data_IF_153901006874
#
_entry.id   IF_153901006874
#
_cell.length_a   1.000
_cell.length_b   1.000
_cell.length_c   1.000
_cell.angle_alpha   90.00
_cell.angle_beta   90.00
_cell.angle_gamma   90.00
#
_symmetry.space_group_name_H-M   'P 1'
#
loop_
_entity.id
_entity.type
_entity.pdbx_description
1 polymer ?
#
# COMPACT_ATOMS: atom_id res chain seq x y z
N UNK A 1 15.64 -18.44 -29.49
CA UNK A 1 15.15 -18.83 -28.58
C UNK A 1 13.72 -18.15 -28.78
N UNK A 2 12.42 -19.33 -28.25
CA UNK A 2 11.02 -18.71 -27.98
C UNK A 2 10.72 -18.73 -26.57
N UNK A 3 10.16 -17.12 -27.06
CA UNK A 3 9.40 -16.67 -25.80
C UNK A 3 8.09 -16.86 -25.71
N UNK A 4 7.85 -16.80 -24.61
CA UNK A 4 6.31 -17.52 -23.93
C UNK A 4 5.47 -16.02 -24.50
N UNK A 5 4.53 -16.61 -25.81
CA UNK A 5 3.83 -15.20 -26.66
C UNK A 5 2.82 -14.78 -25.41
N UNK A 6 2.67 -15.40 -24.65
CA UNK A 6 1.25 -14.90 -23.50
C UNK A 6 1.98 -13.58 -22.97
N UNK A 7 3.63 -14.40 -22.19
CA UNK A 7 3.75 -13.13 -21.42
C UNK A 7 4.40 -12.26 -21.83
N UNK A 8 4.72 -12.43 -22.98
CA UNK A 8 4.88 -11.24 -24.32
C UNK A 8 4.31 -10.24 -23.67
N UNK A 9 3.16 -10.69 -24.68
CA UNK A 9 2.33 -9.72 -24.96
C UNK A 9 1.71 -9.04 -23.37
N UNK A 10 1.71 -9.72 -22.56
CA UNK A 10 1.31 -8.84 -20.70
C UNK A 10 2.68 -7.87 -21.34
N UNK A 11 3.08 -8.29 -21.16
CA UNK A 11 4.46 -7.20 -20.62
C UNK A 11 4.89 -5.77 -21.86
N UNK A 12 4.32 -6.33 -23.33
CA UNK A 12 4.15 -5.41 -24.45
C UNK A 12 3.38 -3.81 -24.34
N UNK A 13 1.73 -5.01 -23.28
CA UNK A 13 1.17 -4.05 -22.65
C UNK A 13 1.32 -2.93 -21.59
N UNK A 14 1.86 -3.49 -20.54
CA UNK A 14 2.42 -2.85 -19.71
C UNK A 14 3.56 -2.06 -19.95
N UNK A 15 4.39 -1.68 -21.01
CA UNK A 15 5.38 -0.78 -21.64
C UNK A 15 4.97 0.06 -22.54
N UNK A 16 3.37 -0.25 -23.23
CA UNK A 16 3.12 0.83 -24.06
C UNK A 16 4.43 0.38 -25.48
N UNK A 17 4.45 -1.35 -25.57
CA UNK A 17 5.00 -1.61 -26.70
C UNK A 17 4.68 -2.29 -27.94
N UNK A 18 5.33 -2.78 -29.02
CA UNK A 18 4.47 -3.18 -30.09
C UNK A 18 5.15 -4.60 -29.65
N UNK A 19 4.81 -6.17 -29.82
CA UNK A 19 5.15 -7.64 -29.19
C UNK A 19 6.78 -7.24 -30.14
N UNK A 20 7.14 -7.13 -31.10
CA UNK A 20 8.24 -6.91 -31.83
C UNK A 20 9.48 -6.37 -31.17
N UNK A 21 9.04 -4.60 -30.55
CA UNK A 21 10.11 -4.00 -29.74
C UNK A 21 10.13 -4.75 -28.18
N UNK A 22 9.18 -5.04 -28.09
CA UNK A 22 9.27 -6.10 -26.51
C UNK A 22 10.16 -7.11 -26.37
N UNK A 23 10.27 -7.91 -27.27
CA UNK A 23 11.36 -9.00 -27.56
C UNK A 23 12.32 -8.14 -28.05
N UNK A 24 12.46 -7.65 -28.89
CA UNK A 24 13.91 -6.80 -29.47
C UNK A 24 14.57 -6.19 -27.85
N UNK A 25 13.56 -5.30 -26.83
CA UNK A 25 14.25 -4.92 -25.61
C UNK A 25 14.86 -5.99 -25.07
N UNK A 26 13.78 -7.38 -24.36
CA UNK A 26 14.47 -8.27 -23.70
C UNK A 26 15.28 -8.91 -24.49
N UNK A 27 15.78 -9.33 -25.81
CA UNK A 27 17.09 -9.89 -26.20
C UNK A 27 18.27 -8.68 -25.90
N UNK A 28 17.91 -7.44 -26.40
CA UNK A 28 19.20 -6.38 -26.12
C UNK A 28 19.66 -6.59 -24.55
N UNK A 29 18.67 -6.51 -23.69
CA UNK A 29 18.42 -6.46 -21.99
C UNK A 29 19.34 -7.88 -21.73
N UNK A 30 19.30 -8.70 -21.94
CA UNK A 30 19.49 -10.33 -22.07
C UNK A 30 21.09 -10.49 -22.40
N UNK A 31 21.16 -9.91 -23.54
CA UNK A 31 23.00 -10.01 -23.91
C UNK A 31 23.26 -8.54 -23.06
N UNK A 32 23.13 -7.89 -22.23
CA UNK A 32 23.83 -6.59 -21.81
C UNK A 32 23.40 -7.39 -20.67
N UNK A 33 23.07 -7.37 -19.91
CA UNK A 33 23.08 -8.28 -18.33
C UNK A 33 23.59 -9.90 -18.50
N UNK A 34 23.79 -10.06 -20.03
CA UNK A 34 24.43 -11.91 -19.87
C UNK A 34 23.71 -13.24 -19.29
N UNK A 35 22.35 -12.57 -18.97
CA UNK A 35 21.44 -13.51 -18.92
C UNK A 35 20.39 -14.00 -19.87
N UNK A 36 19.55 -15.48 -19.42
CA UNK A 36 18.50 -15.51 -20.55
C UNK A 36 17.16 -14.86 -20.57
N UNK A 37 16.92 -14.65 -22.04
CA UNK A 37 15.89 -13.90 -22.15
C UNK A 37 14.56 -14.37 -21.55
N UNK A 38 14.03 -15.63 -21.26
CA UNK A 38 13.29 -16.07 -20.94
C UNK A 38 13.47 -15.83 -19.49
N UNK A 39 14.58 -16.03 -18.35
CA UNK A 39 14.73 -15.88 -17.00
C UNK A 39 14.25 -14.26 -16.90
N UNK A 40 15.13 -13.21 -17.60
CA UNK A 40 14.04 -11.98 -17.62
C UNK A 40 13.20 -11.36 -17.77
N UNK A 41 12.30 -11.95 -18.83
CA UNK A 41 10.60 -12.39 -19.39
C UNK A 41 9.94 -12.73 -17.77
N UNK A 42 9.90 -13.49 -17.17
CA UNK A 42 10.04 -14.05 -15.84
C UNK A 42 10.54 -13.12 -14.87
N UNK A 43 11.09 -12.85 -14.90
CA UNK A 43 11.35 -11.44 -13.53
C UNK A 43 10.72 -10.28 -13.99
N UNK A 44 10.15 -10.22 -14.88
CA UNK A 44 8.92 -8.59 -15.26
C UNK A 44 7.78 -9.03 -14.79
N UNK A 45 7.65 -10.28 -14.98
CA UNK A 45 5.86 -10.73 -14.77
C UNK A 45 6.20 -10.91 -13.17
N UNK A 46 7.04 -11.41 -12.62
CA UNK A 46 7.31 -11.32 -11.01
C UNK A 46 6.80 -10.17 -10.35
N UNK A 47 8.23 -8.64 -11.42
CA UNK A 47 7.99 -7.39 -10.85
C UNK A 47 6.32 -6.82 -10.93
N UNK A 48 5.92 -6.80 -12.11
CA UNK A 48 4.81 -6.53 -12.27
C UNK A 48 3.29 -7.10 -11.69
N UNK A 49 3.81 -8.37 -10.61
CA UNK A 49 2.54 -8.69 -9.98
C UNK A 49 3.22 -8.44 -8.64
N UNK A 50 4.08 -7.97 -8.09
CA UNK A 50 4.29 -7.80 -7.18
C UNK A 50 4.12 -6.07 -6.99
N UNK A 51 4.06 -5.20 -8.02
CA UNK A 51 3.15 -3.92 -8.25
C UNK A 51 1.89 -3.87 -7.77
N UNK A 52 1.25 -4.44 -8.93
CA UNK A 52 -0.35 -5.15 -8.45
C UNK A 52 -0.72 -4.93 -6.87
N UNK A 53 -0.19 -5.98 -6.72
CA UNK A 53 -0.28 -6.78 -5.18
C UNK A 53 -0.15 -5.15 -4.22
N UNK A 54 0.95 -4.40 -4.44
CA UNK A 54 1.34 -3.15 -3.57
C UNK A 54 0.08 -2.29 -3.61
N UNK A 55 -0.04 -1.83 -5.21
CA UNK A 55 -1.29 -0.87 -5.15
C UNK A 55 -2.63 -1.30 -4.86
N UNK A 56 -2.60 -2.62 -4.79
CA UNK A 56 -4.38 -3.13 -4.27
C UNK A 56 -4.20 -3.15 -2.76
N UNK A 57 -2.98 -2.84 -2.03
CA UNK A 57 -2.80 -3.30 -0.55
C UNK A 57 -2.76 -1.61 -0.34
N UNK A 58 -2.20 -0.60 -0.94
CA UNK A 58 -2.49 0.89 -1.24
C UNK A 58 -4.08 1.38 -1.30
N UNK A 59 -4.69 0.54 -2.02
CA UNK A 59 -5.91 1.23 -2.43
C UNK A 59 -7.27 0.45 -1.29
N UNK A 60 -6.82 -0.40 -0.70
CA UNK A 60 -7.32 -1.58 0.42
C UNK A 60 -7.67 -0.02 1.45
N UNK A 61 -6.08 -0.01 1.93
CA UNK A 61 -5.99 1.32 3.25
C UNK A 61 -6.49 2.29 2.68
N UNK A 62 -6.29 3.22 1.51
CA UNK A 62 -7.41 4.26 1.09
C UNK A 62 -8.95 4.01 1.36
N UNK A 63 -9.27 2.72 0.87
CA UNK A 63 -10.54 2.53 1.43
C UNK A 63 -11.04 2.45 2.76
N UNK A 64 -9.95 1.82 3.76
CA UNK A 64 -10.21 1.54 4.96
C UNK A 64 -10.05 3.14 5.48
N UNK A 65 -9.01 4.17 5.38
CA UNK A 65 -9.35 5.36 5.72
C UNK A 65 -10.23 6.36 5.46
N UNK A 66 -11.12 6.18 4.61
CA UNK A 66 -12.20 6.73 3.87
C UNK A 66 -13.10 6.41 4.29
N UNK A 67 -13.05 5.26 4.94
CA UNK A 67 -13.99 5.19 6.34
C UNK A 67 -14.08 6.10 7.34
N UNK A 68 -13.51 6.18 7.70
CA UNK A 68 -12.74 7.56 8.93
C UNK A 68 -13.02 8.40 8.72
N UNK A 69 -13.83 9.75 9.42
CA UNK A 69 -14.03 11.23 8.47
C UNK A 69 -13.33 12.14 10.10
N UNK A 70 -12.23 12.80 9.96
CA UNK A 70 -11.55 13.66 10.62
C UNK A 70 -10.84 15.13 10.07
N UNK A 71 -11.20 16.30 10.48
CA UNK A 71 -10.77 17.35 9.95
C UNK A 71 -9.43 17.44 10.92
N UNK A 72 -9.08 16.73 11.61
CA UNK A 72 -7.71 17.06 11.89
C UNK A 72 -6.50 16.44 11.56
N UNK A 73 -5.43 16.84 11.08
CA UNK A 73 -4.36 16.30 10.16
C UNK A 73 -3.71 15.58 10.80
N UNK A 74 -3.54 15.74 12.61
CA UNK A 74 -3.14 14.89 13.09
C UNK A 74 -3.68 13.43 13.88
N UNK A 75 -4.49 13.88 13.96
CA UNK A 75 -5.27 12.50 13.97
C UNK A 75 -5.85 11.75 12.86
N UNK A 76 -5.63 12.45 11.76
CA UNK A 76 -5.90 11.35 10.56
C UNK A 76 -4.83 10.64 10.25
N UNK A 77 -3.28 11.36 10.51
CA UNK A 77 -2.17 10.63 10.24
C UNK A 77 -1.81 9.89 11.49
N UNK A 78 -2.47 9.74 12.52
CA UNK A 78 -1.94 8.46 13.80
C UNK A 78 -3.67 8.04 14.09
N UNK A 79 -4.62 7.65 13.01
CA UNK A 79 -5.92 7.15 12.77
C UNK A 79 -5.79 5.83 13.11
N UNK A 80 -4.86 5.06 12.52
CA UNK A 80 -4.84 3.59 12.58
C UNK A 80 -4.85 3.20 14.30
N UNK A 81 -3.97 4.11 14.67
CA UNK A 81 -3.06 3.56 15.77
C UNK A 81 -4.16 3.75 17.11
N UNK A 82 -4.88 5.56 16.72
CA UNK A 82 -6.00 5.12 17.56
C UNK A 82 -7.09 4.39 18.00
N UNK A 83 -7.54 4.15 16.56
CA UNK A 83 -8.39 3.44 16.53
C UNK A 83 -7.92 1.84 17.18
N UNK A 84 -7.08 1.19 16.85
CA UNK A 84 -6.67 0.40 17.36
C UNK A 84 -5.99 0.11 18.98
N UNK A 85 -5.72 1.21 19.28
CA UNK A 85 -5.60 1.24 20.62
C UNK A 85 -7.10 1.55 21.40
N UNK A 86 -8.22 1.98 20.38
CA UNK A 86 -9.36 2.08 21.40
C UNK A 86 -9.96 0.69 21.09
N UNK A 87 -9.82 -0.07 20.37
CA UNK A 87 -10.42 -1.27 20.15
C UNK A 87 -10.10 -2.62 21.23
N UNK A 88 -8.42 -2.19 21.24
CA UNK A 88 -7.97 -2.61 22.15
C UNK A 88 -8.36 -2.39 23.66
N UNK A 89 -9.45 -1.63 23.99
CA UNK A 89 -10.31 -1.41 25.39
C UNK A 89 -9.68 -0.10 25.97
N UNK A 90 -7.87 0.30 25.47
CA UNK A 90 -7.58 1.45 26.03
C UNK A 90 -8.50 3.03 26.13
N UNK A 91 -8.58 3.56 27.04
CA UNK A 91 -8.90 4.91 26.64
C UNK A 91 -8.17 6.01 26.23
N UNK A 92 -9.40 7.15 25.84
CA UNK A 92 -9.10 8.25 25.23
C UNK A 92 -7.38 9.07 25.76
N UNK A 93 -7.65 9.22 26.93
CA UNK A 93 -6.68 10.04 28.26
C UNK A 93 -5.31 8.74 27.86
N UNK A 94 -5.27 7.47 27.89
CA UNK A 94 -3.98 6.33 27.87
C UNK A 94 -3.70 6.34 26.22
N UNK A 95 -4.85 6.67 25.24
CA UNK A 95 -4.46 6.51 24.23
C UNK A 95 -3.53 8.38 24.02
N UNK A 96 -4.13 9.45 24.26
CA UNK A 96 -3.34 10.73 23.91
C UNK A 96 -1.84 10.64 24.78
N UNK A 97 -1.76 10.25 25.72
CA UNK A 97 -0.43 9.48 26.68
C UNK A 97 0.82 8.78 25.62
N UNK A 98 0.17 7.68 25.19
CA UNK A 98 0.70 6.91 24.27
C UNK A 98 1.23 7.84 23.13
N UNK A 99 0.03 8.45 22.57
CA UNK A 99 1.14 9.07 21.18
C UNK A 99 2.04 10.64 21.55
N UNK A 100 1.91 11.11 22.66
CA UNK A 100 2.88 11.81 23.29
C UNK A 100 4.04 11.30 23.61
N UNK A 101 4.10 9.62 24.02
CA UNK A 101 5.29 8.99 24.73
C UNK A 101 6.13 8.52 23.55
N UNK A 102 5.35 7.67 22.45
CA UNK A 102 5.92 6.81 21.66
C UNK A 102 6.36 8.02 20.45
N UNK A 103 5.35 8.93 20.24
CA UNK A 103 5.27 10.16 18.81
C UNK A 103 5.90 11.06 19.00
N UNK A 104 5.88 11.82 19.94
CA UNK A 104 6.37 12.99 20.22
C UNK A 104 5.11 13.77 19.87
N UNK A 105 4.25 13.36 19.96
CA UNK A 105 2.79 14.32 19.55
C UNK A 105 1.48 14.26 20.31
N UNK A 106 1.38 15.28 20.37
CA UNK A 106 -0.29 16.13 21.59
C UNK A 106 -1.15 15.83 21.04
N UNK A 107 -2.48 15.26 21.10
CA UNK A 107 -3.31 15.20 21.03
C UNK A 107 -4.72 15.51 22.28
N UNK A 108 -5.36 16.34 22.40
CA UNK A 108 -6.21 16.16 23.48
C UNK A 108 -7.06 15.30 23.79
N UNK A 109 -7.39 14.75 24.68
CA UNK A 109 -8.77 13.59 25.07
C UNK A 109 -9.92 13.96 24.31
N UNK A 110 -10.27 15.11 24.69
CA UNK A 110 -11.70 15.68 23.85
C UNK A 110 -11.34 15.35 22.36
N UNK A 111 -10.29 16.17 21.86
CA UNK A 111 -10.51 15.69 20.20
C UNK A 111 -10.20 13.71 19.63
N UNK A 112 -9.96 12.92 20.40
CA UNK A 112 -9.59 11.68 20.16
C UNK A 112 -11.16 10.99 20.49
N UNK A 113 -12.13 11.56 22.00
CA UNK A 113 -13.49 11.07 21.90
C UNK A 113 -14.22 11.57 21.00
N UNK A 114 -14.03 12.74 20.29
CA UNK A 114 -14.83 13.18 19.44
C UNK A 114 -14.66 12.66 17.88
N UNK A 115 -13.58 12.45 17.69
CA UNK A 115 -13.09 11.22 16.23
C UNK A 115 -13.73 10.03 16.68
N UNK A 116 -13.75 9.45 17.88
CA UNK A 116 -13.83 8.13 18.20
C UNK A 116 -15.94 8.02 18.28
N UNK A 117 -16.65 8.89 18.67
CA UNK A 117 -17.99 8.93 18.24
C UNK A 117 -18.34 8.97 17.23
N UNK A 118 -17.57 10.27 16.64
CA UNK A 118 -18.08 11.07 15.35
C UNK A 118 -18.24 9.54 14.02
N UNK A 119 -17.02 8.71 14.41
CA UNK A 119 -16.66 7.60 14.05
C UNK A 119 -17.29 6.11 14.21
N UNK A 120 -18.25 6.38 15.31
CA UNK A 120 -19.23 5.15 15.37
C UNK A 120 -18.03 3.69 16.01
N UNK A 121 -16.63 4.66 16.18
CA UNK A 121 -15.68 3.66 16.53
C UNK A 121 -16.01 2.25 17.84
N UNK A 122 -16.59 0.88 17.46
CA UNK A 122 -16.91 0.50 18.35
C UNK A 122 -15.75 -0.27 19.36
N UNK A 123 -15.80 -0.50 21.16
CA UNK A 123 -14.57 -1.03 21.38
C UNK A 123 -14.70 -2.57 20.97
N UNK A 124 -13.87 -3.79 20.68
CA UNK A 124 -14.09 -5.14 20.62
C UNK A 124 -13.43 -5.46 22.47
N UNK A 125 -15.49 -5.74 22.89
CA UNK A 125 -15.29 -5.92 24.08
C UNK A 125 -15.33 -7.67 24.29
#
# INVERSE_FOLDING_TARGET
>A
MSFNNTKVKRLAKNLALSEEQTVSLLLKQAKYLKVSGNLLLKSYVILNELKTESNEKQAQELKEKSRYKTKNLIISKYMDVIIKLYQEGTGAINISKYLKLNHKVTISKSAIDNFLKTNEVKRNG
#
